data_IF_481751434768
#
_entry.id   IF_481751434768
#
_cell.length_a   1.000
_cell.length_b   1.000
_cell.length_c   1.000
_cell.angle_alpha   90.00
_cell.angle_beta   90.00
_cell.angle_gamma   90.00
#
_symmetry.space_group_name_H-M   'P 1'
#
loop_
_entity.id
_entity.type
_entity.pdbx_description
1 polymer ?
#
# COMPACT_ATOMS: atom_id res chain seq x y z
N UNK A 1 0.26 -15.23 4.00
CA UNK A 1 -1.30 -15.72 4.15
C UNK A 1 -1.73 -14.89 2.92
N UNK A 2 -2.51 -14.90 1.84
CA UNK A 2 -3.20 -14.25 0.95
C UNK A 2 -4.23 -13.38 1.78
N UNK A 3 -4.17 -11.64 1.63
CA UNK A 3 -4.99 -11.03 3.10
C UNK A 3 -5.71 -10.31 1.20
N UNK A 4 -7.03 -10.41 1.44
CA UNK A 4 -7.80 -9.43 0.46
C UNK A 4 -9.00 -8.88 1.35
N UNK A 5 -8.59 -7.80 0.60
CA UNK A 5 -8.79 -6.28 1.13
C UNK A 5 -10.40 -5.79 0.60
N UNK A 6 -10.84 -6.90 -0.06
CA UNK A 6 -12.39 -6.52 -0.76
C UNK A 6 -12.44 -5.84 -2.06
N UNK A 7 -10.87 -5.91 -2.26
CA UNK A 7 -10.74 -4.96 -4.00
C UNK A 7 -10.45 -6.07 -5.26
N UNK A 8 -11.96 -5.56 -6.12
CA UNK A 8 -11.56 -6.46 -7.68
C UNK A 8 -10.26 -6.03 -7.96
N UNK A 9 -9.06 -6.90 -8.69
CA UNK A 9 -7.74 -6.31 -8.93
C UNK A 9 -8.09 -5.64 -10.51
N UNK A 10 -9.45 -5.73 -11.04
CA UNK A 10 -9.83 -4.57 -12.13
C UNK A 10 -9.85 -3.18 -11.84
N UNK A 11 -10.29 -3.08 -10.43
CA UNK A 11 -10.76 -2.00 -10.19
C UNK A 11 -9.59 -1.25 -10.00
N UNK A 12 -8.06 -1.75 -9.55
CA UNK A 12 -6.99 -1.19 -9.21
C UNK A 12 -6.05 -0.37 -10.42
N UNK A 13 -6.23 0.87 -10.49
CA UNK A 13 -5.41 1.86 -11.01
C UNK A 13 -4.73 2.38 -10.22
N UNK A 14 -3.50 3.08 -10.65
CA UNK A 14 -2.68 3.52 -10.49
C UNK A 14 -2.97 5.64 -9.95
N UNK A 15 -4.29 6.09 -10.23
CA UNK A 15 -4.70 7.35 -9.84
C UNK A 15 -6.11 7.16 -8.82
N UNK A 16 -6.30 5.69 -8.48
CA UNK A 16 -7.00 5.25 -7.44
C UNK A 16 -6.90 5.91 -6.05
N UNK A 17 -7.42 6.43 -4.86
CA UNK A 17 -7.07 6.99 -3.67
C UNK A 17 -7.55 5.59 -3.36
N UNK A 18 -6.92 4.85 -2.12
CA UNK A 18 -6.35 3.80 -1.14
C UNK A 18 -8.05 3.80 -0.44
N UNK A 19 -8.77 4.25 -0.14
CA UNK A 19 -10.23 4.74 -0.02
C UNK A 19 -10.98 4.13 -0.73
N UNK A 20 -11.13 4.08 -1.72
CA UNK A 20 -12.20 3.96 -2.93
C UNK A 20 -11.77 2.02 -3.36
N UNK A 21 -10.69 1.99 -2.81
CA UNK A 21 -10.53 0.08 -2.84
C UNK A 21 -11.01 -0.60 -1.37
N UNK A 22 -11.59 0.26 -0.37
CA UNK A 22 -12.12 -0.31 0.56
C UNK A 22 -10.63 -0.45 2.11
N UNK A 23 -9.22 0.56 1.28
CA UNK A 23 -8.03 0.42 1.77
C UNK A 23 -8.72 1.78 3.17
N UNK A 24 -9.08 1.88 4.06
CA UNK A 24 -9.34 2.60 5.28
C UNK A 24 -7.67 2.99 6.38
N UNK A 25 -7.77 3.65 7.02
CA UNK A 25 -6.54 3.82 8.01
C UNK A 25 -5.86 2.20 8.49
N UNK A 26 -6.88 1.31 8.88
CA UNK A 26 -6.56 0.26 9.36
C UNK A 26 -6.01 -0.62 8.44
N UNK A 27 -6.82 -0.85 7.06
CA UNK A 27 -6.34 -1.49 6.04
C UNK A 27 -5.35 -1.62 5.46
N UNK A 28 -4.84 0.48 5.27
CA UNK A 28 -3.71 0.69 5.05
C UNK A 28 -2.03 0.01 6.00
N UNK A 29 -2.39 0.18 7.60
CA UNK A 29 -0.92 -0.13 8.48
C UNK A 29 -0.95 -1.67 7.78
N UNK A 30 -2.38 -2.70 7.88
CA UNK A 30 -1.77 -3.71 7.66
C UNK A 30 -1.31 -4.04 6.41
N UNK A 31 -1.78 -3.64 5.11
CA UNK A 31 -1.44 -3.69 3.70
C UNK A 31 0.44 -3.30 3.96
N UNK A 32 0.78 -1.81 4.80
CA UNK A 32 2.07 -1.70 4.83
C UNK A 32 2.67 -2.89 5.48
N UNK A 33 2.38 -3.89 6.89
CA UNK A 33 3.30 -4.47 7.03
C UNK A 33 3.38 -5.27 6.70
N UNK A 34 2.32 -6.22 5.53
CA UNK A 34 2.62 -7.53 4.54
C UNK A 34 3.37 -6.97 3.19
N UNK A 35 3.82 -5.53 2.99
CA UNK A 35 4.89 -4.85 2.15
C UNK A 35 5.98 -5.36 2.53
N UNK A 36 6.07 -4.77 3.87
CA UNK A 36 7.20 -4.98 4.39
C UNK A 36 7.89 -6.37 5.20
N UNK A 37 7.41 -7.34 4.98
CA UNK A 37 7.39 -8.39 5.29
C UNK A 37 7.84 -9.10 3.84
N UNK A 38 6.89 -9.06 3.00
CA UNK A 38 7.05 -9.71 1.47
C UNK A 38 8.41 -9.20 0.80
N UNK A 39 8.31 -7.24 0.96
CA UNK A 39 10.04 -6.58 0.47
C UNK A 39 11.22 -6.91 0.65
N UNK A 40 10.99 -7.21 2.10
CA UNK A 40 11.93 -7.18 3.76
C UNK A 40 12.50 -5.65 3.53
N UNK A 41 11.65 -4.92 3.25
CA UNK A 41 11.59 -3.06 3.86
C UNK A 41 11.31 -2.60 4.68
N UNK A 42 11.76 -1.87 4.84
CA UNK A 42 11.09 -0.79 6.27
C UNK A 42 10.08 0.69 5.90
N UNK A 43 9.31 0.31 5.68
CA UNK A 43 7.64 1.47 5.53
C UNK A 43 7.75 2.47 7.19
N UNK A 44 7.99 1.78 8.61
CA UNK A 44 7.71 2.78 9.25
C UNK A 44 7.49 4.36 9.55
N UNK A 45 8.57 4.85 9.12
CA UNK A 45 8.51 6.29 8.25
C UNK A 45 7.94 6.93 7.56
N UNK A 46 7.53 6.64 6.66
CA UNK A 46 6.28 6.61 5.29
C UNK A 46 4.82 7.00 6.36
N UNK A 47 4.93 8.51 5.78
CA UNK A 47 3.40 9.41 5.94
C UNK A 47 2.28 9.02 4.93
N UNK A 48 1.99 7.74 4.60
CA UNK A 48 1.09 7.45 3.75
C UNK A 48 -0.23 7.54 4.48
N UNK A 49 -1.21 7.75 3.89
CA UNK A 49 -2.88 7.63 4.24
C UNK A 49 -3.72 6.98 3.20
N UNK A 50 -4.74 6.64 3.71
CA UNK A 50 -5.99 6.17 2.70
C UNK A 50 -5.91 6.93 1.76
N UNK A 51 -5.83 8.67 1.62
CA UNK A 51 -6.26 9.35 0.68
C UNK A 51 -5.07 9.45 -0.06
N UNK A 52 -4.41 8.79 0.07
CA UNK A 52 -3.56 9.02 -0.95
C UNK A 52 -3.36 7.72 -2.05
N UNK A 53 -2.78 7.70 -3.33
CA UNK A 53 -3.24 6.95 -4.15
C UNK A 53 -2.14 5.78 -4.55
N UNK A 54 -3.11 4.29 -5.25
CA UNK A 54 -1.80 3.28 -5.37
C UNK A 54 -0.50 3.54 -6.36
N UNK A 55 -0.76 4.78 -7.14
CA UNK A 55 0.72 5.61 -7.45
C UNK A 55 1.82 5.68 -6.53
N UNK A 56 0.84 6.24 -5.43
CA UNK A 56 1.81 7.09 -4.56
C UNK A 56 2.38 6.12 -3.18
N UNK A 57 1.64 5.12 -2.94
CA UNK A 57 1.72 3.89 -2.51
C UNK A 57 3.11 3.11 -2.87
N UNK A 58 3.21 2.72 -4.05
CA UNK A 58 3.90 2.24 -4.54
C UNK A 58 5.34 2.99 -5.56
N UNK A 59 5.27 4.10 -5.62
CA UNK A 59 6.44 5.38 -5.55
C UNK A 59 7.16 4.97 -4.43
N UNK A 60 6.73 5.08 -3.26
CA UNK A 60 7.21 5.02 -1.86
C UNK A 60 8.08 3.54 -1.49
N UNK A 61 6.77 2.40 -1.91
CA UNK A 61 7.53 0.93 -1.39
C UNK A 61 8.72 1.05 -2.79
N UNK A 62 8.74 1.62 -4.19
CA UNK A 62 9.97 1.59 -4.98
C UNK A 62 11.55 2.17 -4.58
N UNK A 63 10.58 3.34 -4.28
CA UNK A 63 11.72 4.14 -3.57
C UNK A 63 12.78 3.33 -2.13
N UNK A 64 11.89 2.55 -1.24
CA UNK A 64 12.49 2.22 0.11
C UNK A 64 13.25 1.10 -0.46
N UNK A 65 12.69 -0.02 -1.46
CA UNK A 65 13.32 -1.40 -2.10
C UNK A 65 15.00 -0.98 -3.08
N UNK A 66 14.75 0.47 -3.19
CA UNK A 66 15.77 0.66 -3.67
C UNK A 66 16.98 1.29 -3.08
N UNK A 67 16.70 1.47 -1.71
CA UNK A 67 17.56 2.38 -0.91
C UNK A 67 18.15 1.42 0.23
N UNK A 68 17.49 -0.03 0.52
CA UNK A 68 18.18 -1.33 0.99
C UNK A 68 18.81 -2.27 -0.43
#
# INVERSE_FOLDING_TARGET
MKKNFGVRLDDVSSDVPLYQLAIDSLALEELLLLIEDECAIDLADQTLSSRDTVATLMSVVRQKAAAE
#
